data_IF_986109143796
#
_entry.id   IF_986109143796
#
_cell.length_a   1.000
_cell.length_b   1.000
_cell.length_c   1.000
_cell.angle_alpha   90.00
_cell.angle_beta   90.00
_cell.angle_gamma   90.00
#
_symmetry.space_group_name_H-M   'P 1'
#
loop_
_entity.id
_entity.type
_entity.pdbx_description
1 polymer ?
#
# COMPACT_ATOMS: atom_id res chain seq x y z
N UNK A 1 -30.56 18.77 56.90
CA UNK A 1 -29.19 18.38 56.78
C UNK A 1 -29.69 17.62 55.88
N UNK A 2 -29.13 17.97 54.39
CA UNK A 2 -29.40 17.77 53.52
C UNK A 2 -28.25 17.30 52.98
N UNK A 3 -27.43 16.07 52.78
CA UNK A 3 -26.53 15.33 52.22
C UNK A 3 -27.04 15.64 50.61
N UNK A 4 -25.82 16.26 50.15
CA UNK A 4 -25.63 16.17 48.34
C UNK A 4 -24.95 14.67 48.79
N UNK A 5 -25.32 13.98 47.18
CA UNK A 5 -24.10 13.07 47.08
C UNK A 5 -23.08 13.45 46.51
N UNK A 6 -22.30 12.99 46.74
CA UNK A 6 -20.62 12.89 46.71
C UNK A 6 -20.35 12.44 45.28
N UNK A 7 -20.61 12.92 44.29
CA UNK A 7 -20.33 12.19 43.15
C UNK A 7 -18.94 11.45 43.24
N UNK A 8 -18.90 10.08 43.43
CA UNK A 8 -17.72 9.25 43.16
C UNK A 8 -17.37 9.29 41.91
N UNK A 9 -15.85 9.69 41.88
CA UNK A 9 -15.03 9.64 40.60
C UNK A 9 -15.45 8.40 39.28
N UNK A 10 -15.82 8.86 38.20
CA UNK A 10 -16.26 7.87 37.05
C UNK A 10 -14.82 7.19 36.81
N UNK A 11 -14.62 5.86 37.26
CA UNK A 11 -13.95 4.81 36.83
C UNK A 11 -13.56 4.75 34.94
N UNK A 12 -12.34 5.00 34.89
CA UNK A 12 -11.94 4.61 33.88
C UNK A 12 -11.83 5.33 31.97
N UNK A 13 -11.89 6.69 32.61
CA UNK A 13 -10.98 7.13 30.96
C UNK A 13 -9.96 6.30 30.27
N UNK A 14 -10.31 6.00 28.33
CA UNK A 14 -8.85 4.79 28.43
C UNK A 14 -7.76 6.04 27.98
N UNK A 15 -6.73 5.31 27.83
CA UNK A 15 -5.09 5.98 28.64
C UNK A 15 -4.86 7.27 26.97
N UNK A 16 -4.49 8.60 27.58
CA UNK A 16 -4.72 9.45 26.76
C UNK A 16 -2.87 8.97 25.69
N UNK A 17 -2.22 8.46 26.60
CA UNK A 17 -1.18 7.54 25.93
C UNK A 17 -1.36 6.64 24.38
N UNK A 18 -2.64 6.23 24.51
CA UNK A 18 -2.73 5.56 23.21
C UNK A 18 -2.95 6.40 22.13
N UNK A 19 -3.94 7.28 22.66
CA UNK A 19 -3.82 8.78 21.55
C UNK A 19 -2.61 9.51 20.65
N UNK A 20 -1.76 9.56 22.41
CA UNK A 20 -0.55 10.13 21.89
C UNK A 20 0.96 9.76 21.17
N UNK A 21 0.72 8.24 21.27
CA UNK A 21 1.68 7.43 20.54
C UNK A 21 1.02 7.17 19.27
N UNK A 22 -0.70 6.91 18.58
CA UNK A 22 -1.17 7.11 17.13
C UNK A 22 -0.92 8.50 16.90
N UNK A 23 -0.89 9.46 17.58
CA UNK A 23 -0.64 10.80 16.37
C UNK A 23 0.55 11.18 16.34
N UNK A 24 1.78 10.74 17.66
CA UNK A 24 2.71 10.71 17.06
C UNK A 24 3.66 10.13 15.59
N UNK A 25 2.82 8.51 15.63
CA UNK A 25 3.33 7.91 14.60
C UNK A 25 2.38 8.29 13.07
N UNK A 26 1.49 9.25 13.27
CA UNK A 26 0.72 9.90 11.95
C UNK A 26 1.87 11.10 12.17
N UNK A 27 2.22 11.79 12.57
CA UNK A 27 3.27 12.86 12.32
C UNK A 27 4.37 12.44 11.62
N UNK A 28 5.14 11.19 12.62
CA UNK A 28 6.48 10.44 11.50
C UNK A 28 5.87 9.84 9.86
N UNK A 29 5.05 9.07 9.91
CA UNK A 29 4.10 8.85 8.66
C UNK A 29 4.43 10.29 7.75
N UNK A 30 3.72 10.86 8.20
CA UNK A 30 3.37 12.37 7.42
C UNK A 30 4.88 12.76 7.02
N UNK A 31 5.86 13.15 7.87
CA UNK A 31 6.95 13.97 7.75
C UNK A 31 7.99 12.86 6.71
N UNK A 32 7.88 11.61 6.88
CA UNK A 32 8.69 10.70 6.19
C UNK A 32 7.88 10.54 4.48
N UNK A 33 6.60 10.46 4.42
CA UNK A 33 5.80 10.71 3.06
C UNK A 33 6.55 12.03 2.50
N UNK A 34 6.05 13.50 3.12
CA UNK A 34 6.92 14.79 2.80
C UNK A 34 8.17 14.49 2.00
N UNK A 35 9.16 13.67 2.65
CA UNK A 35 10.65 13.52 2.38
C UNK A 35 10.53 12.42 1.16
N UNK A 36 9.93 11.91 0.50
CA UNK A 36 9.67 10.72 -0.27
C UNK A 36 9.29 11.91 -1.57
N UNK A 37 8.04 12.67 -1.70
CA UNK A 37 7.40 13.45 -2.21
C UNK A 37 8.40 14.29 -2.45
N UNK A 38 8.91 14.86 -1.68
CA UNK A 38 10.07 16.25 -2.11
C UNK A 38 11.33 15.77 -2.46
N UNK A 39 12.02 15.21 -1.79
CA UNK A 39 13.52 14.56 -2.09
C UNK A 39 13.82 13.21 -2.67
N UNK A 40 12.84 12.42 -2.46
CA UNK A 40 12.41 10.45 -3.01
C UNK A 40 13.59 9.86 -1.75
N UNK A 41 13.61 8.66 -2.09
CA UNK A 41 13.43 8.13 -1.12
C UNK A 41 15.09 8.07 0.00
N UNK A 42 16.11 8.46 -0.73
CA UNK A 42 17.38 8.65 -0.14
C UNK A 42 17.50 9.53 1.24
N UNK A 43 16.47 10.54 0.84
CA UNK A 43 16.20 11.76 1.76
C UNK A 43 16.10 11.32 3.02
N UNK A 44 14.84 9.90 2.87
CA UNK A 44 14.06 9.74 4.05
C UNK A 44 15.22 8.93 5.01
N UNK A 45 15.79 9.74 6.15
CA UNK A 45 16.91 9.59 7.35
C UNK A 45 16.32 8.97 8.47
N UNK A 46 16.16 8.31 9.22
CA UNK A 46 16.17 8.85 10.50
C UNK A 46 16.15 10.04 11.52
N UNK A 47 16.87 10.74 11.21
CA UNK A 47 17.19 12.16 11.39
C UNK A 47 16.34 13.14 10.98
N UNK A 48 16.19 13.08 9.47
CA UNK A 48 15.35 14.20 8.45
C UNK A 48 14.20 13.89 9.51
N UNK A 49 13.55 12.78 9.38
CA UNK A 49 12.18 12.59 9.58
C UNK A 49 11.84 12.98 10.89
N UNK A 50 13.29 12.64 12.28
CA UNK A 50 13.21 13.22 13.58
C UNK A 50 12.70 14.82 13.12
N UNK A 51 13.65 15.67 12.60
CA UNK A 51 13.35 17.05 12.72
C UNK A 51 12.43 17.59 11.89
N UNK A 52 11.88 16.94 10.96
CA UNK A 52 10.88 17.43 10.20
C UNK A 52 9.16 17.13 10.79
N UNK A 53 9.28 16.01 12.05
CA UNK A 53 8.09 15.48 12.85
C UNK A 53 8.09 16.48 14.24
N UNK A 54 9.36 16.99 14.45
CA UNK A 54 9.83 17.62 15.71
C UNK A 54 9.65 17.00 16.61
N UNK A 55 9.94 15.65 16.61
CA UNK A 55 10.61 15.17 17.57
C UNK A 55 11.83 14.28 17.61
N UNK A 56 12.21 14.06 18.97
CA UNK A 56 13.85 13.32 19.07
C UNK A 56 13.81 11.93 18.59
N UNK A 57 15.40 12.10 17.91
CA UNK A 57 15.93 10.82 17.44
C UNK A 57 15.37 9.68 18.06
N UNK A 58 15.45 9.53 19.23
CA UNK A 58 15.26 8.43 20.04
C UNK A 58 13.78 7.52 20.05
N UNK A 59 12.47 8.52 19.90
CA UNK A 59 11.07 8.15 19.36
C UNK A 59 11.05 7.65 18.25
N UNK A 60 11.59 7.69 16.76
CA UNK A 60 11.77 7.23 15.62
C UNK A 60 12.27 6.32 15.76
N UNK A 61 13.55 5.95 16.53
CA UNK A 61 14.58 4.28 16.48
C UNK A 61 12.82 3.53 17.52
N UNK A 62 12.57 3.84 18.47
CA UNK A 62 11.78 3.16 19.37
C UNK A 62 10.85 2.46 18.22
N UNK A 63 10.19 3.65 17.50
CA UNK A 63 8.73 3.27 17.03
C UNK A 63 9.09 2.76 15.54
N UNK A 64 10.04 2.74 14.80
CA UNK A 64 10.38 1.96 13.81
C UNK A 64 11.65 0.63 13.44
N UNK A 65 12.19 1.19 14.39
CA UNK A 65 13.51 0.28 14.68
C UNK A 65 14.89 0.75 14.04
N UNK A 66 14.25 1.41 12.78
CA UNK A 66 15.19 1.04 11.50
C UNK A 66 15.19 2.06 10.48
N UNK A 67 15.77 2.50 9.77
CA UNK A 67 15.02 3.63 8.54
C UNK A 67 14.53 2.39 7.40
N UNK A 68 14.94 0.89 7.34
CA UNK A 68 14.49 -0.26 6.75
C UNK A 68 12.83 -0.28 7.19
N UNK A 69 12.71 -0.46 8.72
CA UNK A 69 11.80 -0.60 9.45
C UNK A 69 10.36 0.71 9.44
N UNK A 70 11.05 1.88 8.72
CA UNK A 70 10.48 3.69 8.41
C UNK A 70 9.92 2.87 7.21
N UNK A 71 10.69 2.75 6.40
CA UNK A 71 10.41 2.19 4.86
C UNK A 71 9.37 1.25 5.01
N UNK A 72 9.43 0.28 5.54
CA UNK A 72 8.31 -0.54 6.37
C UNK A 72 6.93 -0.02 6.34
N UNK A 73 6.83 0.60 6.93
CA UNK A 73 5.46 1.10 7.22
C UNK A 73 5.25 2.14 6.80
N UNK A 74 5.81 2.92 6.02
CA UNK A 74 5.50 3.80 4.56
C UNK A 74 4.82 2.77 3.38
N UNK A 75 5.31 1.56 2.92
CA UNK A 75 4.56 0.55 2.28
C UNK A 75 3.69 -0.26 2.69
N UNK A 76 3.62 -0.51 3.81
CA UNK A 76 2.28 -0.92 4.65
C UNK A 76 1.36 0.43 4.47
N UNK A 77 1.06 1.28 5.30
CA UNK A 77 0.60 2.68 4.66
C UNK A 77 -0.13 2.22 3.13
N UNK A 78 0.86 2.61 2.52
CA UNK A 78 0.46 2.82 0.78
C UNK A 78 -0.26 1.61 0.46
N UNK A 79 0.13 0.60 1.15
CA UNK A 79 -0.67 -0.27 0.86
C UNK A 79 -1.77 -0.11 1.28
N UNK A 80 -2.45 -0.20 2.10
CA UNK A 80 -3.64 -0.12 2.55
C UNK A 80 -4.25 1.06 2.36
N UNK A 81 -3.81 2.28 2.18
CA UNK A 81 -4.38 3.17 1.32
C UNK A 81 -5.06 2.76 0.05
N UNK A 82 -4.29 2.19 -0.57
CA UNK A 82 -4.74 1.71 -2.55
C UNK A 82 -5.93 0.32 -2.10
N UNK A 83 -5.75 -0.47 -0.96
CA UNK A 83 -6.82 -1.35 -0.82
C UNK A 83 -7.88 -0.70 0.02
N UNK A 84 -8.14 0.68 0.73
CA UNK A 84 -8.83 1.54 0.50
C UNK A 84 -9.39 2.07 -0.83
N UNK A 85 -9.16 2.06 -1.75
CA UNK A 85 -9.44 2.63 -2.97
C UNK A 85 -9.77 1.83 -3.76
N UNK A 86 -9.34 0.38 -3.25
CA UNK A 86 -10.13 -0.39 -4.37
C UNK A 86 -11.24 -1.12 -3.80
N UNK A 87 -11.35 -0.87 -2.60
CA UNK A 87 -12.73 -1.81 -1.82
C UNK A 87 -13.84 -0.74 -1.79
N UNK A 88 -13.44 0.81 -1.60
CA UNK A 88 -14.43 2.07 -1.19
C UNK A 88 -14.05 2.86 -2.18
N UNK A 89 -13.21 3.25 -2.99
CA UNK A 89 -12.90 4.44 -3.60
C UNK A 89 -14.42 4.25 -5.27
N UNK A 90 -13.92 5.59 -5.46
CA UNK A 90 -14.49 5.93 -7.35
C UNK A 90 -14.28 4.78 -7.77
N UNK A 91 -15.33 4.39 -8.90
CA UNK A 91 -15.18 3.94 -10.01
C UNK A 91 -14.09 4.84 -11.09
N UNK A 92 -13.40 3.96 -11.80
CA UNK A 92 -13.97 2.34 -11.82
C UNK A 92 -12.59 1.63 -11.16
N UNK A 93 -11.81 2.51 -10.13
CA UNK A 93 -11.44 1.40 -9.46
C UNK A 93 -11.76 0.46 -8.21
N UNK A 94 -12.57 1.14 -7.55
CA UNK A 94 -13.09 0.98 -6.92
C UNK A 94 -14.84 0.25 -7.23
N UNK A 95 -15.75 0.69 -6.58
CA UNK A 95 -17.22 -0.40 -6.99
C UNK A 95 -17.96 0.58 -8.01
N UNK A 96 -19.01 -0.09 -8.27
CA UNK A 96 -19.49 0.94 -8.98
C UNK A 96 -19.47 0.55 -10.93
N UNK A 97 -18.42 -0.03 -11.23
CA UNK A 97 -18.24 0.41 -12.65
C UNK A 97 -18.24 -1.64 -13.28
N UNK A 98 -18.06 -1.58 -14.52
CA UNK A 98 -18.13 -2.93 -15.23
C UNK A 98 -16.60 -3.44 -14.73
N UNK A 99 -17.34 -5.41 -14.81
CA UNK A 99 -16.15 -5.46 -14.04
C UNK A 99 -14.59 -5.67 -14.27
N UNK A 100 -14.97 -5.98 -16.33
CA UNK A 100 -13.33 -5.58 -16.92
C UNK A 100 -12.88 -4.07 -16.67
N UNK A 101 -13.68 -3.34 -16.73
CA UNK A 101 -13.09 -1.65 -16.45
C UNK A 101 -12.34 -1.67 -15.07
N UNK A 102 -13.23 -2.23 -13.87
CA UNK A 102 -12.47 -2.21 -12.86
C UNK A 102 -11.30 -2.85 -13.22
N UNK A 103 -11.00 -4.47 -13.53
CA UNK A 103 -10.17 -5.08 -13.57
C UNK A 103 -8.76 -4.81 -14.58
N UNK A 104 -9.49 -3.42 -15.17
CA UNK A 104 -8.24 -3.09 -16.15
C UNK A 104 -8.07 -1.82 -15.01
N UNK A 105 -8.66 -1.17 -14.43
CA UNK A 105 -8.38 0.30 -13.55
C UNK A 105 -7.26 -0.48 -12.66
N UNK A 106 -7.52 -1.70 -11.95
CA UNK A 106 -6.86 -2.38 -10.80
C UNK A 106 -5.53 -2.60 -11.38
N UNK A 107 -5.31 -3.13 -12.30
CA UNK A 107 -3.65 -3.60 -13.05
C UNK A 107 -3.02 -2.01 -13.36
N UNK A 108 -3.79 -1.01 -14.29
CA UNK A 108 -3.15 -0.08 -14.26
C UNK A 108 -2.63 0.47 -13.06
N UNK A 109 -3.67 0.71 -12.00
CA UNK A 109 -2.68 1.55 -10.66
C UNK A 109 -2.07 0.52 -9.87
N UNK A 110 -2.19 -0.95 -9.86
CA UNK A 110 -1.07 -1.55 -9.25
C UNK A 110 0.31 -1.65 -10.03
N UNK A 111 0.47 -1.49 -11.40
CA UNK A 111 1.55 -1.58 -12.15
C UNK A 111 2.40 0.40 -11.83
N UNK A 112 1.35 1.23 -11.57
CA UNK A 112 1.82 2.66 -11.82
C UNK A 112 2.37 2.54 -10.29
N UNK A 113 1.81 1.88 -9.80
CA UNK A 113 1.79 2.31 -7.96
C UNK A 113 2.96 1.50 -7.33
N UNK A 114 3.11 0.04 -8.07
CA UNK A 114 4.31 -0.48 -7.93
C UNK A 114 6.14 0.27 -8.67
N UNK A 115 5.83 1.07 -9.72
CA UNK A 115 7.05 1.63 -10.19
C UNK A 115 7.43 2.97 -9.49
N UNK A 116 6.02 3.83 -9.03
CA UNK A 116 6.19 4.94 -8.26
C UNK A 116 7.30 4.35 -6.75
N UNK A 117 6.78 3.15 -6.26
CA UNK A 117 7.46 2.89 -5.15
C UNK A 117 8.17 1.79 -4.68
N UNK A 118 9.27 1.59 -6.39
CA UNK A 118 10.05 0.78 -6.47
C UNK A 118 11.23 0.95 -5.59
N UNK A 119 11.49 2.06 -5.24
CA UNK A 119 12.54 2.33 -4.46
C UNK A 119 12.43 2.08 -2.88
N UNK A 120 11.19 2.36 -2.68
CA UNK A 120 10.96 2.28 -1.18
C UNK A 120 11.31 0.67 -1.04
N UNK A 121 10.64 -0.09 -1.81
CA UNK A 121 10.56 -1.83 -1.64
C UNK A 121 12.17 -2.14 -1.30
N UNK A 122 12.58 -1.55 -2.67
CA UNK A 122 14.08 -1.96 -2.04
C UNK A 122 15.17 -1.36 -0.95
N UNK A 123 14.77 -0.27 -0.51
CA UNK A 123 14.99 0.54 0.74
C UNK A 123 14.53 -0.25 1.84
N UNK A 124 13.18 -1.20 1.79
CA UNK A 124 12.84 -1.99 2.78
C UNK A 124 13.35 -3.05 2.65
N UNK A 125 13.91 -3.30 2.01
CA UNK A 125 15.16 -5.11 2.01
C UNK A 125 14.88 -5.18 3.63
N UNK A 126 15.45 -6.28 3.81
CA UNK A 126 15.63 -7.00 5.01
C UNK A 126 14.81 -6.59 6.48
N UNK A 127 13.34 -5.99 6.06
CA UNK A 127 12.39 -5.84 7.04
C UNK A 127 11.96 -7.50 7.15
N UNK A 128 11.30 -7.80 8.16
CA UNK A 128 10.32 -9.37 7.72
C UNK A 128 9.29 -9.42 6.67
N UNK A 129 9.44 -10.36 6.29
CA UNK A 129 8.52 -10.51 4.75
C UNK A 129 7.08 -10.02 4.99
N UNK A 130 6.62 -8.82 4.66
CA UNK A 130 5.35 -8.01 4.24
C UNK A 130 4.49 -9.11 3.29
N UNK A 131 5.24 -10.23 3.04
CA UNK A 131 5.31 -10.41 1.24
C UNK A 131 3.57 -11.99 1.28
N UNK A 132 2.84 -12.05 2.61
CA UNK A 132 1.90 -13.05 2.44
C UNK A 132 -0.21 -12.44 2.26
N UNK A 133 -0.15 -11.42 3.11
CA UNK A 133 -1.41 -10.84 3.28
C UNK A 133 -1.79 -9.81 2.39
N UNK A 134 -0.62 -8.81 1.55
CA UNK A 134 -0.47 -8.51 0.34
C UNK A 134 -1.22 -8.64 -0.80
N UNK A 135 -0.57 -10.04 -1.31
CA UNK A 135 -0.03 -10.96 -2.07
C UNK A 135 -1.45 -11.75 -1.93
N UNK A 136 -2.21 -12.02 -0.54
CA UNK A 136 -3.27 -12.57 -0.81
C UNK A 136 -4.67 -11.72 -1.39
N UNK A 137 -4.89 -10.67 -0.87
CA UNK A 137 -5.28 -9.42 -1.28
C UNK A 137 -5.99 -9.27 -2.53
N UNK A 138 -4.64 -8.88 -3.68
CA UNK A 138 -4.51 -8.63 -4.80
C UNK A 138 -5.00 -9.76 -5.34
N UNK A 139 -4.99 -11.10 -5.53
CA UNK A 139 -5.24 -11.98 -5.73
C UNK A 139 -6.28 -12.80 -5.79
N UNK A 140 -7.15 -12.59 -4.33
CA UNK A 140 -8.96 -12.19 -3.87
C UNK A 140 -9.34 -11.44 -4.86
N UNK A 141 -8.91 -10.53 -5.05
CA UNK A 141 -9.62 -9.22 -5.80
C UNK A 141 -10.24 -9.88 -6.98
N UNK A 142 -8.81 -10.20 -7.88
CA UNK A 142 -8.48 -10.43 -9.58
C UNK A 142 -9.57 -11.98 -9.68
N UNK A 143 -9.41 -12.64 -8.85
CA UNK A 143 -10.38 -13.83 -8.49
C UNK A 143 -11.97 -13.33 -8.87
N UNK A 144 -12.01 -12.59 -7.87
CA UNK A 144 -13.68 -11.71 -7.78
C UNK A 144 -14.05 -11.52 -9.37
N UNK A 145 -13.11 -10.86 -9.86
CA UNK A 145 -13.25 -10.08 -11.16
C UNK A 145 -13.75 -11.06 -12.65
N UNK A 146 -12.89 -11.96 -12.51
CA UNK A 146 -12.84 -12.97 -12.95
C UNK A 146 -13.89 -14.01 -13.37
N UNK A 147 -14.68 -14.30 -11.70
CA UNK A 147 -15.48 -14.96 -11.68
C UNK A 147 -16.62 -14.14 -11.67
N UNK A 148 -16.91 -12.56 -11.65
CA UNK A 148 -17.71 -12.13 -12.07
C UNK A 148 -18.10 -11.39 -14.14
N UNK A 149 -16.91 -11.91 -14.56
CA UNK A 149 -16.30 -11.80 -15.97
C UNK A 149 -16.82 -13.04 -16.23
N UNK A 150 -17.21 -14.00 -15.80
CA UNK A 150 -17.37 -15.43 -16.15
C UNK A 150 -16.39 -15.91 -16.81
N UNK A 151 -15.43 -16.20 -16.45
CA UNK A 151 -14.19 -16.54 -17.28
C UNK A 151 -14.13 -17.73 -16.69
N UNK A 152 -13.80 -18.68 -17.51
CA UNK A 152 -13.62 -20.41 -17.45
C UNK A 152 -12.17 -21.10 -17.32
N UNK A 153 -12.09 -22.47 -16.56
CA UNK A 153 -10.59 -22.49 -16.53
C UNK A 153 -9.82 -22.35 -14.91
N UNK A 154 -8.82 -22.87 -14.95
CA UNK A 154 -8.29 -22.29 -13.75
C UNK A 154 -7.53 -21.33 -13.33
N UNK A 155 -9.02 -20.81 -12.31
CA UNK A 155 -8.91 -19.33 -12.22
C UNK A 155 -7.35 -18.90 -11.17
N UNK A 156 -6.59 -20.14 -10.87
CA UNK A 156 -5.60 -19.28 -9.96
C UNK A 156 -4.66 -19.23 -10.67
N UNK A 157 -4.82 -20.15 -11.52
CA UNK A 157 -3.12 -19.86 -12.39
C UNK A 157 -3.45 -18.98 -13.37
N UNK A 158 -4.95 -18.54 -13.77
CA UNK A 158 -4.73 -17.16 -14.59
C UNK A 158 -4.46 -16.33 -13.58
N UNK A 159 -5.25 -16.23 -12.75
CA UNK A 159 -4.63 -14.75 -11.53
C UNK A 159 -3.17 -14.76 -11.72
N UNK A 160 -2.55 -15.65 -11.32
CA UNK A 160 -1.09 -16.35 -10.89
C UNK A 160 -0.24 -15.78 -12.05
N UNK A 161 -0.92 -15.67 -13.59
CA UNK A 161 -0.40 -15.03 -14.65
C UNK A 161 -0.57 -13.23 -14.91
N UNK A 162 -2.44 -13.01 -14.47
CA UNK A 162 -2.06 -11.81 -14.80
C UNK A 162 -1.74 -10.90 -13.62
N UNK A 163 -1.34 -11.35 -11.97
CA UNK A 163 -0.86 -10.53 -11.34
C UNK A 163 1.20 -10.81 -12.18
N UNK A 164 1.67 -11.75 -12.14
CA UNK A 164 3.02 -11.72 -12.60
C UNK A 164 3.60 -10.99 -13.25
N UNK A 165 2.69 -10.04 -14.23
CA UNK A 165 3.83 -9.16 -14.75
C UNK A 165 3.60 -7.66 -14.55
N UNK A 166 3.30 -7.91 -13.10
CA UNK A 166 2.66 -6.11 -12.18
C UNK A 166 3.84 -6.12 -10.63
N UNK A 167 4.83 -7.24 -10.42
CA UNK A 167 5.42 -7.29 -9.66
C UNK A 167 6.62 -6.31 -9.51
N UNK A 168 7.35 -6.02 -8.88
CA UNK A 168 8.10 -4.91 -9.11
C UNK A 168 9.75 -5.44 -9.38
N UNK A 169 9.83 -7.01 -9.03
CA UNK A 169 11.40 -7.34 -9.95
C UNK A 169 11.05 -7.49 -11.39
N UNK A 170 9.65 -7.98 -12.20
CA UNK A 170 9.29 -7.73 -13.26
C UNK A 170 9.67 -6.62 -14.17
N UNK A 171 8.72 -5.89 -13.28
CA UNK A 171 8.01 -4.52 -13.72
C UNK A 171 9.99 -3.60 -13.40
N UNK A 172 10.94 -3.74 -13.11
CA UNK A 172 12.41 -3.03 -13.35
C UNK A 172 13.42 -3.98 -13.91
N UNK A 173 12.64 -5.52 -14.01
CA UNK A 173 13.42 -5.69 -14.97
C UNK A 173 13.07 -5.31 -16.50
N UNK A 174 11.74 -4.97 -16.88
CA UNK A 174 11.36 -4.20 -18.25
C UNK A 174 11.52 -2.95 -18.55
N UNK A 175 11.33 -2.11 -17.61
CA UNK A 175 11.86 -0.69 -17.38
C UNK A 175 13.10 -0.29 -17.63
N UNK A 176 13.88 -0.89 -16.58
CA UNK A 176 15.76 -0.65 -16.42
C UNK A 176 16.38 -1.48 -17.07
N UNK A 177 16.55 -2.53 -17.53
CA UNK A 177 17.54 -3.68 -18.05
C UNK A 177 16.99 -3.70 -19.27
N UNK A 178 15.46 -3.77 -19.84
CA UNK A 178 15.37 -3.83 -21.30
C UNK A 178 14.90 -2.29 -22.11
N UNK A 179 14.48 -1.86 -21.10
CA UNK A 179 14.35 -0.21 -21.75
C UNK A 179 12.94 -0.10 -22.36
N UNK A 180 11.94 -1.19 -21.89
CA UNK A 180 10.68 -1.09 -22.50
C UNK A 180 9.69 0.14 -21.77
N UNK A 181 9.36 0.87 -22.57
CA UNK A 181 8.40 2.47 -22.06
C UNK A 181 7.06 1.79 -21.18
N UNK A 182 6.86 2.44 -19.89
CA UNK A 182 5.79 1.94 -19.60
C UNK A 182 4.50 1.82 -19.90
N UNK A 183 4.17 2.62 -21.09
CA UNK A 183 2.97 2.67 -21.94
C UNK A 183 2.65 1.47 -22.72
N UNK A 184 3.48 1.12 -23.34
CA UNK A 184 3.84 -0.53 -23.66
C UNK A 184 3.65 -1.74 -22.89
N UNK A 185 3.98 -1.45 -21.72
CA UNK A 185 3.98 -2.43 -20.24
C UNK A 185 2.58 -2.89 -20.04
N UNK A 186 1.82 -1.24 -19.98
CA UNK A 186 0.28 -1.08 -19.91
C UNK A 186 -0.30 -1.56 -20.59
N UNK A 187 -0.13 -1.34 -21.85
CA UNK A 187 -0.92 -2.05 -23.34
C UNK A 187 -0.65 -3.14 -23.42
N UNK A 188 0.29 -3.78 -23.27
CA UNK A 188 0.85 -5.60 -23.46
C UNK A 188 0.13 -6.37 -22.58
N UNK A 189 -0.08 -5.77 -20.78
CA UNK A 189 -0.91 -6.00 -19.65
C UNK A 189 -2.36 -6.61 -20.29
N UNK A 190 -2.95 -5.07 -20.63
CA UNK A 190 -4.28 -4.97 -21.13
C UNK A 190 -4.90 -6.35 -22.68
N UNK A 191 -3.68 -5.74 -23.11
CA UNK A 191 -3.66 -7.22 -23.90
C UNK A 191 -4.23 -8.64 -23.64
N UNK A 192 -3.25 -8.87 -22.94
CA UNK A 192 -3.02 -10.11 -21.78
C UNK A 192 -4.61 -10.09 -21.02
N UNK A 193 -5.26 -8.99 -20.20
CA UNK A 193 -6.41 -9.30 -19.94
C UNK A 193 -7.62 -9.82 -21.21
N UNK A 194 -7.61 -9.12 -22.16
CA UNK A 194 -8.74 -9.51 -23.42
C UNK A 194 -7.97 -10.64 -23.47
N UNK A 195 -7.51 -11.59 -23.72
CA UNK A 195 -7.15 -12.87 -24.25
C UNK A 195 -7.51 -13.67 -22.87
N UNK A 196 -7.53 -12.91 -21.42
CA UNK A 196 -8.20 -13.93 -20.72
C UNK A 196 -9.47 -13.84 -20.35
N UNK A 197 -9.79 -12.87 -20.65
CA UNK A 197 -11.77 -12.33 -20.77
C UNK A 197 -12.15 -12.82 -21.73
N UNK A 198 -11.88 -12.88 -22.71
CA UNK A 198 -12.25 -12.97 -24.12
C UNK A 198 -12.55 -14.67 -24.83
N UNK A 199 -11.21 -15.53 -23.77
CA UNK A 199 -11.43 -17.03 -24.52
C UNK A 199 -12.83 -17.41 -24.16
#
# INVERSE_FOLDING_TARGET
MSHEPELLPLLGEPPRERSDAARNRDALMCAAKELVDSAGVDAVTMDAVAERAGVGKGTVFRRFGSRAGLMAALLDASEAAWQGDVMGGPPPLGPGAPPRERLLAFGRSRLVGNLERAALVQAATGAQPRSYAAYSFTATHVRYLLHELGVRGDIDLLTTALLAPLEVPILLQQTQIEGIDVDRIVAGWEDLVARVVDA
#
